data_IF_202387339949
#
_entry.id   IF_202387339949
#
_cell.length_a   1.000
_cell.length_b   1.000
_cell.length_c   1.000
_cell.angle_alpha   90.00
_cell.angle_beta   90.00
_cell.angle_gamma   90.00
#
_symmetry.space_group_name_H-M   'P 1'
#
loop_
_entity.id
_entity.type
_entity.pdbx_description
1 polymer ?
#
# COMPACT_ATOMS: atom_id res chain seq x y z
N UNK A 1 -0.87 6.54 -22.78
CA UNK A 1 -0.81 7.22 -21.91
C UNK A 1 0.83 6.92 -21.64
N UNK A 2 1.79 7.97 -21.77
CA UNK A 2 3.16 7.57 -21.50
C UNK A 2 2.79 7.35 -19.94
N UNK A 3 3.50 6.15 -19.77
CA UNK A 3 4.31 5.93 -18.57
C UNK A 3 5.57 6.95 -18.11
N UNK A 4 5.26 7.93 -17.80
CA UNK A 4 5.78 9.30 -17.30
C UNK A 4 6.45 8.10 -15.82
N UNK A 5 7.62 8.55 -15.84
CA UNK A 5 8.43 8.70 -14.87
C UNK A 5 7.95 9.36 -13.18
N UNK A 6 8.21 9.22 -12.43
CA UNK A 6 7.74 9.84 -11.40
C UNK A 6 8.53 9.23 -10.20
N UNK A 7 8.26 10.52 -9.36
CA UNK A 7 9.27 10.63 -8.19
C UNK A 7 8.34 11.17 -7.12
N UNK A 8 7.80 10.51 -6.19
CA UNK A 8 6.77 11.92 -5.24
C UNK A 8 7.60 11.58 -3.67
N UNK A 9 7.86 12.70 -2.89
CA UNK A 9 8.34 12.66 -1.42
C UNK A 9 7.00 12.56 -0.69
N UNK A 10 7.04 11.10 0.10
CA UNK A 10 6.02 10.62 0.79
C UNK A 10 5.76 11.31 2.00
N UNK A 11 7.08 12.15 2.57
CA UNK A 11 7.19 12.34 4.08
C UNK A 11 8.49 12.98 4.30
N UNK A 12 8.33 13.89 5.99
CA UNK A 12 9.54 13.94 6.37
C UNK A 12 9.24 13.13 7.86
N UNK A 13 10.31 12.28 8.46
CA UNK A 13 10.33 11.80 9.24
C UNK A 13 11.12 12.36 10.05
N UNK A 14 10.67 12.42 11.78
CA UNK A 14 11.49 13.08 12.82
C UNK A 14 11.30 14.77 12.66
N UNK A 15 11.76 15.20 14.06
CA UNK A 15 11.86 16.56 13.88
C UNK A 15 12.66 17.15 14.27
N UNK A 16 13.21 18.80 13.51
CA UNK A 16 14.64 19.15 13.40
C UNK A 16 15.51 18.97 12.54
N UNK A 17 16.22 18.72 13.25
CA UNK A 17 17.75 18.22 12.26
C UNK A 17 18.00 16.50 12.04
N UNK A 18 17.22 15.78 12.74
CA UNK A 18 17.07 14.48 12.47
C UNK A 18 15.85 14.29 11.47
N UNK A 19 15.07 15.04 10.53
CA UNK A 19 14.08 14.86 9.32
C UNK A 19 15.39 14.20 8.62
N UNK A 20 14.60 13.28 8.28
CA UNK A 20 14.52 12.00 7.32
C UNK A 20 13.44 11.78 6.02
N UNK A 21 14.34 11.71 4.54
CA UNK A 21 13.01 12.06 3.59
C UNK A 21 12.23 10.14 3.14
N UNK A 22 11.26 10.00 3.17
CA UNK A 22 10.43 9.14 2.33
C UNK A 22 10.32 8.97 1.17
N UNK A 23 10.90 8.71 0.06
CA UNK A 23 10.80 8.67 -1.20
C UNK A 23 9.60 7.63 -2.18
N UNK A 24 8.86 7.78 -2.70
CA UNK A 24 8.41 6.88 -3.60
C UNK A 24 8.11 6.93 -5.43
N UNK A 25 8.91 6.13 -5.63
CA UNK A 25 9.45 6.14 -7.26
C UNK A 25 8.59 5.29 -8.31
N UNK A 26 8.73 5.05 -9.37
CA UNK A 26 7.63 4.62 -9.87
C UNK A 26 8.51 4.76 -11.89
N UNK A 27 7.83 3.83 -12.39
CA UNK A 27 7.67 4.13 -13.89
C UNK A 27 9.10 3.79 -14.36
N UNK A 28 10.35 3.87 -13.89
CA UNK A 28 12.04 3.48 -14.05
C UNK A 28 11.96 2.25 -15.06
N UNK A 29 11.38 1.39 -15.56
CA UNK A 29 11.16 0.45 -16.83
C UNK A 29 12.22 0.60 -18.01
N UNK A 30 11.48 1.78 -18.38
CA UNK A 30 12.58 2.68 -19.37
C UNK A 30 13.79 2.79 -19.77
N UNK A 31 13.95 3.04 -17.93
CA UNK A 31 15.74 3.75 -18.01
C UNK A 31 16.88 2.23 -18.57
N UNK A 32 17.49 2.45 -19.12
CA UNK A 32 19.30 2.34 -19.34
C UNK A 32 19.54 1.86 -18.28
N UNK A 33 19.47 2.27 -17.16
CA UNK A 33 20.32 1.67 -16.15
C UNK A 33 19.60 2.53 -15.13
N UNK A 34 18.98 1.20 -14.15
CA UNK A 34 17.80 2.08 -13.03
C UNK A 34 19.11 2.37 -12.04
N UNK A 35 20.25 1.55 -11.17
CA UNK A 35 21.46 2.18 -10.87
C UNK A 35 21.12 3.56 -10.86
N UNK A 36 21.52 4.15 -11.98
CA UNK A 36 21.89 5.65 -12.37
C UNK A 36 20.91 6.33 -12.41
N UNK A 37 19.76 5.78 -12.81
CA UNK A 37 18.35 6.89 -12.18
C UNK A 37 18.28 6.75 -11.23
N UNK A 38 18.24 5.95 -10.46
CA UNK A 38 18.55 6.04 -9.00
C UNK A 38 19.16 6.82 -7.70
N UNK A 39 20.80 6.82 -8.45
CA UNK A 39 21.62 7.35 -7.79
C UNK A 39 21.16 8.77 -8.24
N UNK A 40 20.56 9.42 -9.20
CA UNK A 40 20.47 11.02 -9.69
C UNK A 40 19.25 11.38 -8.66
N UNK A 41 18.30 10.50 -8.79
CA UNK A 41 16.84 10.86 -7.85
C UNK A 41 17.35 10.94 -6.56
N UNK A 42 18.28 10.02 -5.78
CA UNK A 42 18.80 10.14 -4.72
C UNK A 42 19.62 11.81 -4.30
N UNK A 43 20.70 11.53 -5.47
CA UNK A 43 21.49 12.46 -5.04
C UNK A 43 20.87 14.07 -5.01
N UNK A 44 19.62 14.12 -5.88
CA UNK A 44 18.86 15.15 -5.96
C UNK A 44 17.73 15.97 -4.36
N UNK A 45 17.78 14.75 -4.05
CA UNK A 45 17.01 14.92 -2.64
C UNK A 45 17.89 15.16 -1.53
N UNK A 46 19.44 14.02 -1.59
CA UNK A 46 20.25 14.51 -0.46
C UNK A 46 21.28 15.09 -0.67
N UNK A 47 21.37 15.72 -2.01
CA UNK A 47 22.33 17.28 -1.97
C UNK A 47 21.60 18.60 -0.90
N UNK A 48 20.92 18.51 -0.20
CA UNK A 48 20.30 19.19 0.41
C UNK A 48 20.69 18.95 2.04
N UNK A 49 21.43 18.10 2.32
CA UNK A 49 21.57 17.55 3.79
C UNK A 49 20.78 16.14 4.20
N UNK A 50 19.69 16.00 3.85
CA UNK A 50 18.76 14.99 4.30
C UNK A 50 18.83 13.34 3.53
N UNK A 51 18.93 12.55 4.13
CA UNK A 51 19.34 11.36 4.18
C UNK A 51 17.54 10.69 3.95
N UNK A 52 17.66 10.13 2.68
CA UNK A 52 16.66 9.26 2.61
C UNK A 52 16.28 7.69 2.98
N UNK A 53 15.96 7.61 4.33
CA UNK A 53 16.85 6.01 4.76
C UNK A 53 15.23 5.09 4.22
N UNK A 54 14.32 5.25 3.56
CA UNK A 54 13.38 4.40 3.13
C UNK A 54 12.63 5.10 2.24
N UNK A 55 12.91 4.12 1.09
CA UNK A 55 12.08 4.07 -0.39
C UNK A 55 11.06 2.84 -0.95
N UNK A 56 9.57 3.71 -1.43
CA UNK A 56 8.61 2.86 -1.88
C UNK A 56 8.78 2.54 -3.16
N UNK A 57 8.69 1.51 -3.68
CA UNK A 57 9.00 1.59 -5.10
C UNK A 57 6.87 0.99 -5.58
N UNK A 58 6.59 1.29 -6.33
CA UNK A 58 5.13 1.28 -6.67
C UNK A 58 5.55 0.30 -8.28
N UNK A 59 5.10 -0.82 -7.78
CA UNK A 59 4.99 -1.91 -8.60
C UNK A 59 3.68 -1.80 -9.26
N UNK A 60 2.99 -1.39 -10.88
CA UNK A 60 1.57 -1.08 -10.96
C UNK A 60 1.07 -2.06 -12.06
N UNK A 61 2.37 -2.84 -12.49
CA UNK A 61 2.29 -3.70 -13.63
C UNK A 61 2.86 -4.89 -13.80
N UNK A 62 2.53 -6.61 -13.58
CA UNK A 62 3.79 -7.45 -13.82
C UNK A 62 5.24 -7.20 -14.32
N UNK A 63 5.37 -6.55 -15.69
CA UNK A 63 6.31 -5.67 -16.51
C UNK A 63 7.47 -4.89 -15.67
N UNK A 64 6.78 -4.52 -14.87
CA UNK A 64 7.44 -3.57 -13.55
C UNK A 64 8.28 -4.13 -12.65
N UNK A 65 8.45 -5.42 -12.74
CA UNK A 65 8.72 -6.67 -11.80
C UNK A 65 10.53 -6.59 -11.94
N UNK A 66 10.85 -6.57 -12.80
CA UNK A 66 12.15 -6.67 -13.59
C UNK A 66 13.22 -5.25 -13.42
N UNK A 67 12.43 -4.30 -13.32
CA UNK A 67 13.00 -2.77 -12.57
C UNK A 67 12.88 -2.52 -10.83
N UNK A 68 12.08 -3.21 -10.40
CA UNK A 68 11.73 -2.95 -8.93
C UNK A 68 12.90 -4.46 -8.03
N UNK A 69 12.67 -5.27 -9.08
CA UNK A 69 14.10 -6.10 -8.26
C UNK A 69 15.19 -5.87 -8.06
N UNK A 70 15.46 -5.06 -9.73
CA UNK A 70 17.07 -4.51 -9.70
C UNK A 70 17.19 -3.09 -8.87
N UNK A 71 16.39 -2.35 -8.26
CA UNK A 71 16.18 -1.43 -7.44
C UNK A 71 16.13 -1.74 -6.25
N UNK A 72 15.87 -2.91 -5.72
CA UNK A 72 15.41 -3.48 -4.41
C UNK A 72 16.94 -3.57 -3.86
N UNK A 73 17.57 -4.83 -4.78
CA UNK A 73 19.21 -4.88 -4.35
C UNK A 73 20.20 -3.94 -4.41
N UNK A 74 19.40 -2.63 -5.22
CA UNK A 74 20.66 -1.84 -5.01
C UNK A 74 20.63 -0.79 -3.86
N UNK A 75 19.19 -0.68 -4.03
CA UNK A 75 19.10 0.10 -2.31
C UNK A 75 19.37 -0.31 -0.99
N UNK A 76 18.83 -1.75 -0.97
CA UNK A 76 19.36 -2.39 0.08
C UNK A 76 20.57 -3.11 0.62
N UNK A 77 21.44 -2.83 -0.71
CA UNK A 77 23.25 -2.86 -0.52
C UNK A 77 23.69 -1.61 0.11
N UNK A 78 22.68 -0.58 -0.02
CA UNK A 78 23.04 0.65 0.64
C UNK A 78 22.58 1.05 2.06
N UNK A 79 22.38 -0.28 2.39
CA UNK A 79 21.67 0.17 3.84
C UNK A 79 19.98 1.01 3.78
N UNK A 80 19.46 1.21 2.40
CA UNK A 80 18.13 1.47 2.70
C UNK A 80 17.17 0.30 3.09
N UNK A 81 16.31 1.24 3.39
CA UNK A 81 14.57 0.03 3.64
C UNK A 81 14.10 0.31 2.60
N UNK A 82 13.51 -0.68 1.88
CA UNK A 82 12.77 -1.09 0.23
C UNK A 82 11.56 -1.24 1.02
N UNK A 83 10.20 -0.70 0.45
CA UNK A 83 8.76 -1.07 0.52
C UNK A 83 8.16 -1.04 -0.74
N UNK A 84 8.05 -2.38 -0.86
CA UNK A 84 7.31 -2.92 -2.41
C UNK A 84 5.99 -2.83 -2.58
N UNK A 85 5.52 -1.44 -2.94
CA UNK A 85 3.81 -1.33 -2.48
C UNK A 85 2.83 -1.79 -4.12
N UNK A 86 2.44 -2.89 -4.22
CA UNK A 86 2.18 -3.25 -5.31
C UNK A 86 0.62 -3.76 -5.43
N UNK A 87 0.00 -4.20 -6.64
CA UNK A 87 -1.60 -4.25 -6.79
C UNK A 87 -1.45 -5.57 -7.46
N UNK A 88 -0.52 -6.18 -8.05
CA UNK A 88 0.00 -7.53 -8.74
C UNK A 88 0.94 -8.35 -7.68
N UNK A 89 0.64 -9.82 -8.48
CA UNK A 89 1.71 -10.96 -7.71
C UNK A 89 3.16 -10.71 -8.20
N UNK A 90 3.76 -10.20 -7.32
CA UNK A 90 5.48 -10.30 -7.04
C UNK A 90 5.96 -11.76 -7.85
N UNK A 91 6.60 -11.39 -9.24
CA UNK A 91 7.41 -12.40 -9.65
C UNK A 91 8.54 -13.14 -8.80
N UNK A 92 8.52 -14.16 -9.15
CA UNK A 92 9.47 -14.88 -8.35
C UNK A 92 11.19 -14.33 -7.94
N UNK A 93 11.84 -13.94 -9.08
CA UNK A 93 12.57 -13.01 -8.89
C UNK A 93 13.10 -12.12 -7.85
N UNK A 94 11.53 -11.13 -7.76
CA UNK A 94 11.72 -10.00 -7.69
C UNK A 94 11.19 -10.77 -5.69
N UNK A 95 10.32 -11.57 -5.04
CA UNK A 95 10.37 -12.31 -3.70
C UNK A 95 11.75 -12.76 -3.66
N UNK A 96 12.67 -13.70 -4.13
CA UNK A 96 13.81 -13.58 -4.00
C UNK A 96 14.82 -12.94 -3.54
N UNK A 97 14.96 -11.13 -4.21
CA UNK A 97 15.23 -10.25 -3.67
C UNK A 97 15.07 -9.44 -3.16
N UNK A 98 13.62 -9.59 -2.42
CA UNK A 98 13.31 -8.65 -0.76
C UNK A 98 13.52 -9.84 0.01
N UNK A 99 13.71 -11.15 0.02
CA UNK A 99 14.01 -12.61 1.30
C UNK A 99 15.40 -11.52 1.84
N UNK A 100 16.35 -11.69 0.26
CA UNK A 100 17.70 -11.55 0.26
C UNK A 100 18.12 -9.78 1.24
N UNK A 101 17.14 -9.40 0.95
CA UNK A 101 17.34 -7.62 1.46
C UNK A 101 16.76 -7.64 2.86
N UNK A 102 15.59 -8.67 2.95
CA UNK A 102 15.43 -8.90 4.53
C UNK A 102 16.61 -9.18 5.56
N UNK A 103 17.25 -9.72 4.86
CA UNK A 103 18.27 -10.67 5.84
C UNK A 103 19.27 -9.74 6.31
N UNK A 104 19.50 -8.52 5.89
CA UNK A 104 20.93 -7.58 5.67
C UNK A 104 20.44 -7.03 6.94
N UNK A 105 21.71 -6.75 7.45
CA UNK A 105 21.61 -5.73 8.69
C UNK A 105 21.40 -4.21 8.16
N UNK A 106 20.56 -3.59 9.08
CA UNK A 106 20.18 -2.14 8.74
C UNK A 106 19.67 -1.87 7.36
N UNK A 107 19.38 -3.02 6.55
CA UNK A 107 18.27 -2.89 5.18
C UNK A 107 17.21 -3.61 6.19
N UNK A 108 16.00 -3.46 5.17
CA UNK A 108 14.89 -4.45 5.15
C UNK A 108 13.78 -3.98 4.28
N UNK A 109 13.11 -5.05 4.08
CA UNK A 109 12.08 -5.19 3.04
C UNK A 109 11.10 -5.41 3.75
N UNK A 110 10.03 -4.52 2.99
CA UNK A 110 8.13 -4.83 3.41
C UNK A 110 7.56 -5.05 2.05
N UNK A 111 6.46 -5.56 2.03
CA UNK A 111 5.30 -5.39 0.86
C UNK A 111 3.76 -5.05 1.51
N UNK A 112 3.85 -4.35 0.49
CA UNK A 112 2.27 -3.23 0.86
C UNK A 112 1.35 -4.03 -0.21
N UNK A 113 0.21 -4.50 0.01
CA UNK A 113 -0.75 -5.23 -1.15
C UNK A 113 -1.53 -4.07 -0.89
N UNK A 114 -2.15 -3.36 -2.43
CA UNK A 114 -2.72 -2.64 -2.75
C UNK A 114 -4.40 -3.51 -2.60
N UNK A 115 -5.35 -3.17 -2.34
CA UNK A 115 -6.28 -3.88 -2.21
C UNK A 115 -7.58 -2.58 -1.61
N UNK A 116 -8.42 -2.49 -2.79
CA UNK A 116 -9.51 -1.50 -3.46
C UNK A 116 -10.79 -1.66 -2.84
N UNK A 117 -10.95 -2.95 -3.30
CA UNK A 117 -12.32 -3.91 -3.03
C UNK A 117 -12.28 -5.48 -3.26
N UNK A 118 -13.23 -5.87 -2.56
CA UNK A 118 -13.39 -7.57 -2.60
C UNK A 118 -13.73 -7.86 -4.11
N UNK A 119 -14.73 -7.49 -4.75
CA UNK A 119 -14.82 -7.86 -6.15
C UNK A 119 -13.90 -7.06 -7.14
N UNK A 120 -12.84 -7.72 -8.22
CA UNK A 120 -12.13 -7.51 -9.11
C UNK A 120 -12.80 -6.66 -10.15
N UNK A 121 -13.69 -6.39 -10.35
CA UNK A 121 -14.03 -5.52 -11.67
C UNK A 121 -14.21 -3.92 -10.81
N UNK A 122 -14.61 -3.67 -9.60
CA UNK A 122 -14.44 -2.81 -8.94
C UNK A 122 -13.26 -2.04 -8.47
N UNK A 123 -12.40 -2.91 -8.20
CA UNK A 123 -10.50 -3.20 -7.67
C UNK A 123 -10.07 -2.25 -9.01
N UNK A 124 -10.16 -3.20 -10.28
CA UNK A 124 -9.80 -2.82 -11.28
C UNK A 124 -10.56 -1.59 -11.99
N UNK A 125 -11.52 -0.83 -11.33
CA UNK A 125 -11.90 0.43 -11.67
C UNK A 125 -11.59 1.56 -10.93
N UNK A 126 -10.83 1.15 -9.11
CA UNK A 126 -9.53 2.31 -8.36
C UNK A 126 -8.71 1.23 -8.51
N UNK A 127 -8.27 0.79 -8.97
CA UNK A 127 -6.33 0.93 -9.04
C UNK A 127 -6.15 0.81 -10.35
N UNK A 128 -6.97 0.50 -11.43
CA UNK A 128 -6.76 0.25 -12.87
C UNK A 128 -6.85 -1.23 -13.26
N UNK A 129 -6.39 -1.12 -14.94
CA UNK A 129 -6.96 -2.66 -15.68
C UNK A 129 -6.00 -3.83 -15.02
N UNK A 130 -4.78 -3.34 -14.77
CA UNK A 130 -3.57 -4.53 -14.14
C UNK A 130 -3.99 -4.59 -12.55
N UNK A 131 -4.70 -4.26 -11.68
CA UNK A 131 -5.10 -4.88 -10.50
C UNK A 131 -5.31 -6.67 -10.59
N UNK A 132 -4.35 -7.22 -9.90
CA UNK A 132 -4.39 -8.70 -9.54
C UNK A 132 -6.37 -8.47 -8.73
N UNK A 133 -6.86 -10.20 -8.34
CA UNK A 133 -7.79 -10.68 -7.36
C UNK A 133 -7.52 -10.02 -6.12
N UNK A 134 -8.31 -9.66 -5.05
CA UNK A 134 -7.61 -9.44 -3.29
C UNK A 134 -7.49 -10.50 -3.16
N UNK A 135 -8.06 -12.04 -3.47
CA UNK A 135 -7.81 -13.11 -3.48
C UNK A 135 -6.29 -13.97 -3.89
N UNK A 136 -5.86 -13.62 -5.16
CA UNK A 136 -4.64 -13.89 -5.52
C UNK A 136 -3.81 -12.36 -4.34
N UNK A 137 -3.79 -11.64 -4.62
CA UNK A 137 -2.91 -10.70 -3.28
C UNK A 137 -2.49 -11.23 -2.21
N UNK A 138 -3.79 -11.90 -1.35
CA UNK A 138 -3.56 -12.08 -0.33
C UNK A 138 -2.93 -13.49 0.24
N UNK A 139 -3.56 -14.60 -0.83
CA UNK A 139 -2.67 -16.01 -1.23
C UNK A 139 -1.24 -15.94 -1.32
N UNK A 140 -0.79 -15.03 -1.65
CA UNK A 140 0.51 -14.33 -1.60
C UNK A 140 0.90 -13.73 -1.26
N UNK A 141 0.39 -13.05 -0.26
CA UNK A 141 0.30 -12.36 1.73
C UNK A 141 0.82 -13.79 2.30
N UNK A 142 0.13 -14.94 2.38
CA UNK A 142 0.57 -15.83 2.91
C UNK A 142 1.64 -16.85 2.73
N UNK A 143 1.96 -16.52 1.13
CA UNK A 143 3.51 -17.51 0.74
C UNK A 143 4.56 -16.36 1.74
N UNK A 144 4.51 -15.13 1.51
CA UNK A 144 5.48 -14.05 1.70
C UNK A 144 5.66 -14.05 3.63
N UNK A 145 4.64 -14.10 4.15
CA UNK A 145 4.79 -14.55 5.33
C UNK A 145 5.63 -15.83 5.94
N UNK A 146 5.67 -16.95 5.04
CA UNK A 146 6.30 -18.33 4.90
C UNK A 146 7.16 -17.90 5.19
N UNK A 147 7.79 -16.68 4.17
CA UNK A 147 9.10 -16.58 4.17
C UNK A 147 9.60 -15.14 4.89
N UNK A 148 9.00 -15.19 6.24
CA UNK A 148 9.29 -14.04 7.12
C UNK A 148 9.32 -12.82 6.78
N UNK A 149 9.08 -12.97 5.66
CA UNK A 149 8.82 -11.40 4.71
C UNK A 149 7.72 -10.23 5.24
N UNK A 150 7.55 -9.15 6.04
CA UNK A 150 6.60 -8.44 6.62
C UNK A 150 6.12 -7.93 5.20
N UNK A 151 4.85 -8.35 5.76
CA UNK A 151 3.57 -7.92 4.72
C UNK A 151 2.40 -7.05 5.40
N UNK A 152 2.06 -5.56 4.50
CA UNK A 152 0.61 -4.89 5.04
C UNK A 152 -0.11 -4.87 4.03
N UNK A 153 -1.44 -5.35 4.62
CA UNK A 153 -2.70 -4.81 3.75
C UNK A 153 -3.23 -3.50 3.67
N UNK A 154 -2.70 -2.45 2.31
CA UNK A 154 -2.83 -1.40 2.20
C UNK A 154 -4.32 -1.38 1.99
N UNK A 155 -5.58 -0.85 2.60
CA UNK A 155 -6.81 -0.93 1.91
C UNK A 155 -6.91 0.83 1.09
N UNK A 156 -6.74 0.76 -0.05
CA UNK A 156 -7.01 1.91 -0.59
C UNK A 156 -7.34 1.48 -1.96
N UNK A 157 -8.00 2.80 -2.56
CA UNK A 157 -8.66 3.75 -2.48
C UNK A 157 -9.73 3.99 -1.71
N UNK A 158 -10.00 3.79 -0.49
CA UNK A 158 -11.26 4.05 -0.07
C UNK A 158 -12.01 4.87 -0.47
N UNK A 159 -13.09 4.96 -0.67
CA UNK A 159 -14.29 5.82 -1.52
C UNK A 159 -15.52 6.33 -0.37
N UNK A 160 -16.07 7.04 -0.04
CA UNK A 160 -17.88 7.24 0.10
C UNK A 160 -18.50 6.90 -0.90
N UNK A 161 -19.29 5.91 -0.63
CA UNK A 161 -20.48 5.70 -1.27
C UNK A 161 -20.24 4.12 -1.75
N UNK A 162 -18.86 4.04 -1.71
CA UNK A 162 -18.43 2.70 -1.94
C UNK A 162 -18.15 1.94 -0.75
N UNK A 163 -17.47 2.15 0.09
CA UNK A 163 -17.07 1.37 1.27
C UNK A 163 -17.84 1.94 2.52
N UNK A 164 -18.42 2.67 2.69
CA UNK A 164 -19.50 2.73 4.07
C UNK A 164 -20.66 1.79 3.65
N UNK A 165 -20.96 1.39 2.34
CA UNK A 165 -21.73 0.70 2.23
C UNK A 165 -22.02 -1.14 2.65
N UNK A 166 -22.93 -1.30 3.35
CA UNK A 166 -22.70 -2.70 3.83
C UNK A 166 -21.77 -3.75 3.35
N UNK A 167 -22.13 -3.70 1.71
CA UNK A 167 -21.29 -4.62 0.78
C UNK A 167 -19.85 -3.85 0.32
N UNK A 168 -19.54 -2.98 0.94
CA UNK A 168 -18.24 -2.35 0.76
C UNK A 168 -16.90 -2.71 1.26
N UNK A 169 -17.14 -2.14 2.77
CA UNK A 169 -15.79 -2.74 3.23
C UNK A 169 -15.54 -3.58 4.13
N UNK A 170 -16.59 -4.21 4.86
CA UNK A 170 -16.37 -5.54 5.24
C UNK A 170 -16.26 -6.34 4.57
N UNK A 171 -16.69 -6.94 3.70
CA UNK A 171 -16.27 -8.20 2.93
C UNK A 171 -14.64 -8.04 2.57
N UNK A 172 -14.23 -6.95 2.31
CA UNK A 172 -12.85 -6.48 2.26
C UNK A 172 -12.04 -7.08 3.64
N UNK A 173 -12.49 -6.28 4.90
CA UNK A 173 -12.06 -6.82 5.60
C UNK A 173 -12.14 -8.33 6.18
N UNK A 174 -13.00 -8.94 6.37
CA UNK A 174 -13.16 -10.44 6.04
C UNK A 174 -11.97 -11.37 5.69
N UNK A 175 -12.30 -10.84 3.84
CA UNK A 175 -10.74 -11.30 3.27
C UNK A 175 -9.31 -11.36 3.57
N UNK A 176 -9.02 -10.15 4.19
CA UNK A 176 -8.05 -9.85 4.79
C UNK A 176 -7.40 -10.51 6.22
N UNK A 177 -8.73 -10.36 7.44
CA UNK A 177 -8.72 -11.17 8.23
C UNK A 177 -8.68 -12.70 7.95
N UNK A 178 -9.03 -13.28 6.85
CA UNK A 178 -8.61 -14.56 6.57
C UNK A 178 -7.63 -14.85 5.88
N UNK A 179 -7.38 -14.17 5.75
CA UNK A 179 -5.99 -14.11 5.08
C UNK A 179 -4.21 -14.45 6.19
N UNK A 180 -5.32 -13.92 7.27
CA UNK A 180 -4.09 -14.42 8.76
C UNK A 180 -3.15 -12.49 8.56
N UNK A 181 -3.41 -11.99 8.21
CA UNK A 181 -2.94 -10.47 7.76
C UNK A 181 -3.48 -9.56 8.87
N UNK A 182 -2.45 -9.27 10.21
CA UNK A 182 -2.85 -8.59 11.49
C UNK A 182 -2.80 -7.05 10.45
N UNK A 183 -2.00 -7.09 9.86
CA UNK A 183 -1.71 -5.26 9.78
C UNK A 183 -2.22 -4.76 8.69
N UNK A 184 -2.98 -3.46 8.95
CA UNK A 184 -3.49 -2.73 7.91
C UNK A 184 -3.36 -1.14 7.54
N UNK A 185 -3.30 -0.76 6.77
CA UNK A 185 -3.41 0.77 6.27
C UNK A 185 -4.03 1.44 5.81
N UNK A 186 -5.50 1.97 6.26
CA UNK A 186 -6.01 2.70 5.87
C UNK A 186 -6.05 4.01 4.83
N UNK A 187 -6.11 4.25 3.69
CA UNK A 187 -6.12 5.68 2.62
C UNK A 187 -7.41 5.82 1.88
N UNK A 188 -7.74 7.41 2.42
CA UNK A 188 -9.12 7.65 1.54
C UNK A 188 -8.41 8.28 0.34
N UNK A 189 -9.02 7.90 -0.90
CA UNK A 189 -8.56 8.07 -2.24
C UNK A 189 -9.22 9.44 -3.06
N UNK A 190 -8.05 9.93 -3.50
CA UNK A 190 -8.47 10.24 -4.96
C UNK A 190 -9.38 10.47 -5.82
N UNK A 191 -10.50 10.96 -6.18
CA UNK A 191 -10.90 10.41 -7.37
C UNK A 191 -10.41 11.20 -8.64
N UNK A 192 -10.06 10.36 -9.93
CA UNK A 192 -9.52 10.94 -11.07
C UNK A 192 -10.69 10.75 -12.09
N UNK A 193 -10.93 11.61 -13.47
CA UNK A 193 -11.33 11.61 -14.15
C UNK A 193 -11.44 10.21 -15.21
N UNK A 194 -10.40 10.18 -15.00
CA UNK A 194 -10.23 8.20 -15.67
C UNK A 194 -10.82 6.96 -14.83
N UNK A 195 -10.61 7.54 -13.45
CA UNK A 195 -11.76 6.63 -12.66
C UNK A 195 -12.81 6.30 -12.74
N UNK A 196 -13.42 8.02 -12.84
CA UNK A 196 -14.96 7.69 -13.02
C UNK A 196 -15.37 7.07 -13.82
N UNK A 197 -14.97 7.51 -15.13
CA UNK A 197 -15.51 6.28 -16.55
C UNK A 197 -15.51 5.11 -16.27
N UNK A 198 -14.38 4.54 -15.61
CA UNK A 198 -14.32 2.62 -14.85
C UNK A 198 -15.35 2.60 -13.85
N UNK A 199 -15.66 3.62 -13.09
CA UNK A 199 -16.67 3.28 -12.15
C UNK A 199 -17.97 2.92 -12.71
N UNK A 200 -18.36 3.98 -13.84
CA UNK A 200 -19.23 3.95 -14.61
C UNK A 200 -19.57 2.74 -15.26
N UNK A 201 -18.43 1.98 -15.80
CA UNK A 201 -18.26 0.89 -16.62
C UNK A 201 -18.93 -0.06 -15.83
N UNK A 202 -18.52 -0.09 -14.18
CA UNK A 202 -18.63 -1.08 -13.38
C UNK A 202 -19.97 -0.84 -12.53
N UNK A 203 -20.94 0.37 -12.83
CA UNK A 203 -22.05 0.43 -11.69
C UNK A 203 -23.02 -0.42 -11.27
N UNK A 204 -23.04 -1.28 -12.53
CA UNK A 204 -24.10 -2.76 -12.07
C UNK A 204 -23.62 -3.86 -10.73
N UNK A 205 -22.14 -2.76 -10.19
CA UNK A 205 -21.37 -3.85 -8.64
C UNK A 205 -21.95 -2.91 -8.04
N UNK A 206 -22.41 -1.97 -7.92
CA UNK A 206 -22.58 -1.37 -6.80
C UNK A 206 -24.04 -0.40 -6.79
N UNK A 207 -24.43 0.16 -5.47
CA UNK A 207 -25.53 0.72 -5.34
C UNK A 207 -25.78 1.99 -6.26
N UNK A 208 -27.15 1.74 -6.59
CA UNK A 208 -27.05 3.64 -7.41
C UNK A 208 -27.41 4.84 -6.03
N UNK A 209 -27.54 4.07 -4.86
CA UNK A 209 -26.89 5.21 -3.52
C UNK A 209 -25.81 5.26 -3.65
N UNK A 210 -25.04 4.33 -3.27
CA UNK A 210 -23.86 4.42 -3.30
C UNK A 210 -22.75 5.62 -4.46
N UNK A 211 -23.37 5.27 -5.37
CA UNK A 211 -22.95 5.99 -7.00
C UNK A 211 -23.09 7.98 -6.36
N UNK A 212 -24.62 7.64 -6.08
CA UNK A 212 -25.00 9.57 -5.49
C UNK A 212 -24.56 9.97 -4.36
N UNK A 213 -23.96 9.05 -3.19
CA UNK A 213 -22.88 9.32 -2.39
C UNK A 213 -21.22 9.86 -2.62
N UNK A 214 -21.38 9.07 -3.68
CA UNK A 214 -19.77 9.35 -4.59
C UNK A 214 -19.46 10.47 -5.37
N UNK A 215 -21.01 11.02 -5.96
CA UNK A 215 -20.44 11.94 -6.65
C UNK A 215 -21.12 12.97 -5.78
N UNK A 216 -21.97 12.81 -5.02
CA UNK A 216 -22.08 14.48 -3.87
C UNK A 216 -20.89 14.60 -3.08
N UNK A 217 -20.23 13.32 -2.54
CA UNK A 217 -18.84 13.60 -1.96
C UNK A 217 -17.97 14.60 -2.67
N UNK A 218 -17.40 13.83 -4.24
CA UNK A 218 -16.21 14.42 -5.06
C UNK A 218 -17.08 15.69 -5.49
N UNK A 219 -18.42 15.90 -5.73
CA UNK A 219 -18.86 17.18 -6.21
C UNK A 219 -18.72 17.12 -8.06
N UNK A 220 -18.87 15.58 -7.92
CA UNK A 220 -19.17 14.98 -9.61
C UNK A 220 -20.75 14.46 -9.96
N UNK A 221 -20.92 15.03 -11.06
CA UNK A 221 -22.66 14.90 -11.26
C UNK A 221 -23.16 13.72 -11.31
N UNK A 222 -24.08 13.92 -10.81
CA UNK A 222 -25.01 12.61 -10.37
C UNK A 222 -25.35 11.11 -11.48
N UNK A 223 -25.60 12.51 -12.70
CA UNK A 223 -25.74 12.12 -14.16
C UNK A 223 -25.08 11.42 -14.61
N UNK A 224 -23.22 11.78 -14.74
CA UNK A 224 -22.25 10.98 -14.88
C UNK A 224 -21.89 9.87 -14.36
N UNK A 225 -21.98 9.70 -13.27
CA UNK A 225 -22.09 8.46 -12.48
C UNK A 225 -23.02 7.16 -12.58
N UNK A 226 -24.32 7.82 -13.07
CA UNK A 226 -25.04 6.55 -13.43
C UNK A 226 -24.75 6.63 -14.82
N UNK A 227 -24.14 7.04 -15.75
CA UNK A 227 -24.18 6.57 -16.80
C UNK A 227 -25.20 6.93 -17.93
N UNK A 228 -25.75 7.98 -17.26
CA UNK A 228 -27.13 8.96 -18.25
C UNK A 228 -26.00 9.90 -18.59
N UNK A 229 -24.96 10.90 -18.18
CA UNK A 229 -24.06 11.42 -19.44
C UNK A 229 -22.85 11.18 -19.19
N UNK A 230 -21.94 11.47 -20.06
CA UNK A 230 -20.03 11.67 -20.61
C UNK A 230 -19.66 12.19 -19.57
N UNK A 231 -18.49 12.42 -18.62
CA UNK A 231 -17.72 12.99 -17.93
C UNK A 231 -17.16 14.66 -19.30
N UNK A 232 -17.37 15.64 -18.10
CA UNK A 232 -17.27 16.41 -19.70
C UNK A 232 -15.65 16.51 -19.97
N UNK A 233 -15.16 16.71 -21.04
CA UNK A 233 -13.64 16.76 -21.35
C UNK A 233 -12.90 17.20 -20.51
N UNK A 234 -12.96 18.34 -20.16
CA UNK A 234 -12.03 18.83 -19.20
C UNK A 234 -12.35 18.33 -18.06
N UNK A 235 -12.73 17.68 -17.35
CA UNK A 235 -12.78 16.59 -16.34
C UNK A 235 -12.22 15.42 -16.46
N UNK A 236 -11.86 14.77 -17.35
CA UNK A 236 -11.33 13.33 -17.72
C UNK A 236 -10.23 13.49 -16.63
N UNK A 237 -9.04 14.94 -17.08
CA UNK A 237 -7.49 15.08 -16.40
C UNK A 237 -7.91 15.70 -14.91
N UNK A 238 -9.04 15.74 -14.55
CA UNK A 238 -9.48 16.14 -12.82
C UNK A 238 -8.66 15.44 -11.84
N UNK A 239 -8.87 15.90 -10.87
CA UNK A 239 -8.44 15.22 -9.48
C UNK A 239 -9.43 15.79 -8.50
N UNK A 240 -10.70 15.09 -7.90
CA UNK A 240 -11.54 15.27 -6.98
C UNK A 240 -10.86 14.64 -5.92
N UNK A 241 -11.31 15.51 -4.50
CA UNK A 241 -10.53 15.70 -3.45
C UNK A 241 -11.93 15.61 -2.66
N UNK A 242 -11.65 14.69 -1.40
CA UNK A 242 -12.69 14.90 -0.24
C UNK A 242 -12.45 15.54 0.42
N UNK A 243 -13.22 16.49 0.88
CA UNK A 243 -13.31 17.63 1.56
C UNK A 243 -12.58 16.71 3.26
N UNK A 244 -11.51 17.54 3.93
CA UNK A 244 -10.56 17.29 5.21
C UNK A 244 -11.71 16.90 6.16
N UNK A 245 -12.76 17.03 6.06
CA UNK A 245 -13.72 16.60 7.09
C UNK A 245 -14.23 15.64 6.79
N UNK A 246 -15.07 15.33 6.17
CA UNK A 246 -15.12 14.21 5.21
C UNK A 246 -14.49 12.90 5.37
N UNK A 247 -13.23 13.35 4.78
CA UNK A 247 -11.91 12.04 4.98
C UNK A 247 -11.49 11.47 5.99
N UNK A 248 -12.18 12.96 6.92
CA UNK A 248 -11.56 11.94 8.59
C UNK A 248 -12.82 11.61 9.13
N UNK A 249 -14.38 11.48 9.13
CA UNK A 249 -15.38 11.11 8.87
C UNK A 249 -15.08 9.98 8.40
N UNK A 250 -15.00 9.21 7.21
CA UNK A 250 -15.06 8.33 6.87
C UNK A 250 -13.34 7.22 7.45
N UNK A 251 -12.49 7.82 7.31
CA UNK A 251 -11.35 7.17 8.25
C UNK A 251 -11.97 6.58 9.56
N UNK A 252 -11.84 7.27 10.49
CA UNK A 252 -13.15 6.93 11.50
C UNK A 252 -13.66 6.01 11.70
N UNK A 253 -15.03 5.89 10.46
CA UNK A 253 -15.73 5.15 10.80
C UNK A 253 -14.97 3.46 10.43
N UNK A 254 -14.54 3.62 9.33
CA UNK A 254 -13.46 2.16 9.15
C UNK A 254 -12.37 1.99 9.84
N UNK A 255 -11.97 2.97 10.39
CA UNK A 255 -10.78 2.62 11.93
C UNK A 255 -11.53 1.84 12.83
N UNK A 256 -12.93 2.13 12.76
CA UNK A 256 -13.07 1.05 14.05
C UNK A 256 -13.69 0.19 13.50
N UNK A 257 -14.25 0.21 12.60
CA UNK A 257 -14.64 -1.42 11.85
C UNK A 257 -13.39 -2.22 12.04
N UNK A 258 -12.37 -2.16 11.21
CA UNK A 258 -11.03 -2.49 11.16
C UNK A 258 -10.58 -2.93 12.53
N UNK A 259 -11.08 -2.23 13.42
CA UNK A 259 -10.78 -2.51 15.22
C UNK A 259 -11.14 -4.09 15.62
N UNK A 260 -12.56 -3.42 15.42
CA UNK A 260 -14.00 -4.41 15.10
C UNK A 260 -13.32 -5.60 14.87
N UNK A 261 -12.95 -5.81 13.41
CA UNK A 261 -12.46 -7.03 12.98
C UNK A 261 -11.20 -7.84 13.14
N UNK A 262 -10.78 -7.16 14.42
CA UNK A 262 -9.37 -7.33 15.38
C UNK A 262 -8.03 -7.21 14.42
N UNK A 263 -8.19 -6.00 13.21
CA UNK A 263 -6.87 -5.32 12.44
C UNK A 263 -6.62 -4.45 13.63
N UNK A 264 -4.96 -4.91 12.94
CA UNK A 264 -3.95 -3.97 13.44
C UNK A 264 -3.91 -2.18 12.34
N UNK A 265 -4.76 -0.85 12.95
CA UNK A 265 -4.60 -0.05 12.01
C UNK A 265 -3.10 0.72 12.42
N UNK A 266 -2.49 0.58 11.22
CA UNK A 266 -1.26 1.19 11.05
C UNK A 266 -1.52 2.18 10.76
N UNK A 267 -1.34 3.50 11.36
CA UNK A 267 -1.59 5.12 10.94
C UNK A 267 -0.21 5.29 10.54
N UNK A 268 -0.12 6.08 9.05
CA UNK A 268 1.12 6.92 8.62
C UNK A 268 0.77 8.00 9.43
N UNK A 269 1.83 8.27 10.19
CA UNK A 269 1.70 9.63 10.79
C UNK A 269 1.71 10.96 9.61
N UNK A 270 0.98 11.96 10.92
CA UNK A 270 0.72 13.23 9.80
C UNK A 270 -0.48 13.64 9.38
N UNK A 271 -1.22 14.69 10.29
CA UNK A 271 -2.45 15.58 9.79
C UNK A 271 -2.28 15.84 8.01
N UNK A 272 -2.91 15.07 7.26
CA UNK A 272 -2.43 15.57 5.80
C UNK A 272 -1.66 14.72 5.08
N UNK A 273 -2.57 13.80 4.41
CA UNK A 273 -2.00 12.79 3.94
C UNK A 273 -0.59 12.30 3.37
N UNK A 274 -0.07 11.59 3.78
CA UNK A 274 1.48 11.25 2.97
C UNK A 274 2.20 10.92 4.25
N UNK A 275 2.15 9.69 4.70
CA UNK A 275 3.68 9.00 5.04
C UNK A 275 3.93 9.16 6.57
N UNK A 276 4.10 8.13 7.61
CA UNK A 276 4.60 7.88 8.82
C UNK A 276 4.13 6.16 9.52
N UNK A 277 4.44 5.36 9.11
CA UNK A 277 4.36 3.69 9.47
C UNK A 277 5.07 3.15 9.95
N UNK A 278 6.22 3.09 9.20
CA UNK A 278 7.10 1.80 8.92
C UNK A 278 8.12 2.22 9.77
N UNK A 279 8.45 3.46 10.76
CA UNK A 279 10.00 3.54 11.50
C UNK A 279 9.34 2.35 12.84
N UNK A 280 8.46 2.33 13.04
CA UNK A 280 7.83 1.31 14.14
C UNK A 280 7.83 -0.32 14.44
N UNK A 281 7.64 -0.59 12.74
CA UNK A 281 8.03 -2.12 12.38
C UNK A 281 9.81 -2.56 12.67
N UNK A 282 10.47 -1.40 12.98
CA UNK A 282 11.57 -2.05 13.29
C UNK A 282 11.81 -2.05 14.75
N UNK A 283 11.22 -2.05 15.26
CA UNK A 283 11.83 -1.92 17.04
C UNK A 283 10.97 -3.15 17.83
N UNK A 284 10.62 -4.20 17.37
CA UNK A 284 10.15 -5.26 17.74
C UNK A 284 11.26 -6.56 17.77
N UNK A 285 12.41 -6.09 18.92
CA UNK A 285 13.25 -6.68 19.13
C UNK A 285 12.95 -7.86 19.38
N UNK A 286 14.58 -8.78 19.77
CA UNK A 286 14.64 -10.12 19.40
C UNK A 286 14.07 -10.79 21.21
N UNK A 287 13.06 -10.18 21.80
CA UNK A 287 12.56 -10.46 22.96
C UNK A 287 10.96 -10.63 22.96
N UNK A 288 10.16 -10.48 21.55
CA UNK A 288 8.81 -10.69 21.17
C UNK A 288 8.31 -12.13 20.58
N UNK A 289 9.70 -12.73 20.38
CA UNK A 289 10.05 -13.88 20.02
C UNK A 289 10.30 -14.59 21.53
N UNK A 290 10.76 -14.42 22.48
CA UNK A 290 11.03 -14.81 23.55
C UNK A 290 9.75 -14.97 24.49
N UNK A 291 8.57 -14.34 24.56
CA UNK A 291 7.72 -13.93 25.38
C UNK A 291 6.61 -15.14 24.56
N UNK A 292 6.67 -14.97 23.42
CA UNK A 292 5.21 -16.43 22.72
C UNK A 292 5.98 -17.73 23.02
N UNK A 293 6.37 -18.09 23.45
CA UNK A 293 7.17 -20.01 23.58
C UNK A 293 7.35 -20.56 25.01
N UNK A 294 6.55 -19.45 25.66
CA UNK A 294 6.78 -19.80 27.27
C UNK A 294 5.23 -20.20 28.00
N UNK A 295 4.51 -20.63 26.99
CA UNK A 295 2.80 -21.45 27.19
C UNK A 295 2.51 -22.77 26.29
N UNK A 296 3.08 -23.26 26.56
CA UNK A 296 2.44 -24.49 26.02
C UNK A 296 2.92 -25.42 25.74
N UNK A 297 3.25 -26.77 27.03
CA UNK A 297 3.77 -27.83 27.38
C UNK A 297 5.37 -27.84 27.08
N UNK A 298 5.97 -28.60 27.97
CA UNK A 298 7.05 -29.15 28.31
C UNK A 298 8.42 -28.58 28.76
N UNK A 299 7.82 -28.70 29.78
CA UNK A 299 8.87 -28.73 31.54
C UNK A 299 9.08 -30.00 31.36
N UNK A 300 10.57 -30.69 31.40
CA UNK A 300 11.57 -31.94 31.46
C UNK A 300 11.56 -32.22 29.93
N UNK A 301 13.29 -31.94 29.54
CA UNK A 301 13.36 -32.85 28.27
C UNK A 301 15.33 -32.64 28.82
N UNK A 302 15.53 -31.77 28.95
CA UNK A 302 17.19 -31.30 29.25
C UNK A 302 17.83 -30.89 30.54
N UNK A 303 17.12 -31.60 31.52
CA UNK A 303 17.96 -31.53 32.73
C UNK A 303 19.57 -32.06 32.10
N UNK A 304 20.80 -31.78 32.91
CA UNK A 304 21.65 -32.00 32.32
C UNK A 304 22.98 -31.86 30.65
N UNK A 305 23.84 -31.19 30.81
CA UNK A 305 25.24 -31.17 30.53
C UNK A 305 25.58 -29.91 30.32
N UNK A 306 26.75 -29.98 31.46
CA UNK A 306 27.88 -28.89 31.73
C UNK A 306 28.76 -29.80 30.93
N UNK A 307 28.86 -28.67 29.87
CA UNK A 307 30.53 -27.99 29.82
C UNK A 307 30.15 -27.27 28.43
#
# INVERSE_FOLDING_TARGET
>A
MSNEHGVKTLGKVGSGDSASLHLAIWGLAEKSSVPAALEEILAARESRGLRVPVVTLLMRHRKDGKWVERAVRWLSARGRRVVVRTRVVLPRELVNALVDAHGLEGAGAVVELELAHHKLSVQRALLGPQAESPSALLLQAQHLETLELPVIARLAPLMPGIHDQGNGFMPLLRTVAAADLDRVVLEVGRLHGAQVTKIVDVSRELSAAGLLELGRAYAVDAMVLLGAAPLPEGQRESVFRLRPRRTRALLHGLESLAREAGLEVVREGGAGGDGLAYAGLARGGAEAIAAGYESVMGRDLFEGLEL
#
